data_IF_487136282411
#
_entry.id   IF_487136282411
#
_cell.length_a   1.000
_cell.length_b   1.000
_cell.length_c   1.000
_cell.angle_alpha   90.00
_cell.angle_beta   90.00
_cell.angle_gamma   90.00
#
_symmetry.space_group_name_H-M   'P 1'
#
loop_
_entity.id
_entity.type
_entity.pdbx_description
1 polymer ?
#
# COMPACT_ATOMS: atom_id res chain seq x y z
N UNK A 1 -39.14 20.28 -14.01
CA UNK A 1 -38.06 19.13 -14.29
C UNK A 1 -37.12 19.17 -13.56
N UNK A 2 -36.61 20.61 -12.90
CA UNK A 2 -35.13 20.55 -11.79
C UNK A 2 -35.58 19.27 -10.58
N UNK A 3 -36.27 20.57 -9.85
CA UNK A 3 -37.23 19.52 -8.18
C UNK A 3 -37.22 17.97 -8.51
N UNK A 4 -37.49 17.21 -9.94
CA UNK A 4 -37.88 15.63 -9.86
C UNK A 4 -36.68 15.14 -9.77
N UNK A 5 -35.78 15.66 -10.13
CA UNK A 5 -34.01 15.05 -10.41
C UNK A 5 -33.74 15.25 -9.10
N UNK A 6 -33.74 16.03 -8.16
CA UNK A 6 -33.11 16.08 -6.77
C UNK A 6 -34.02 15.49 -5.92
N UNK A 7 -35.25 15.20 -6.02
CA UNK A 7 -35.96 13.88 -5.67
C UNK A 7 -35.05 12.94 -5.64
N UNK A 8 -34.87 12.48 -6.79
CA UNK A 8 -34.48 11.11 -7.45
C UNK A 8 -33.17 10.82 -7.03
N UNK A 9 -32.26 12.06 -6.75
CA UNK A 9 -30.97 12.18 -6.32
C UNK A 9 -30.67 11.42 -4.75
N UNK A 10 -31.34 12.31 -4.24
CA UNK A 10 -32.36 12.14 -2.39
C UNK A 10 -32.37 10.72 -2.44
N UNK A 11 -33.20 10.24 -3.38
CA UNK A 11 -33.90 8.63 -2.89
C UNK A 11 -32.55 8.26 -3.02
N UNK A 12 -32.08 7.85 -3.84
CA UNK A 12 -30.67 7.19 -4.53
C UNK A 12 -29.87 7.52 -3.48
N UNK A 13 -29.41 8.40 -2.53
CA UNK A 13 -28.44 8.35 -1.69
C UNK A 13 -29.05 7.83 -0.54
N UNK A 14 -30.66 7.92 -0.36
CA UNK A 14 -31.10 6.79 0.55
C UNK A 14 -31.12 5.65 0.58
N UNK A 15 -31.30 4.79 -0.27
CA UNK A 15 -30.88 3.27 -0.63
C UNK A 15 -29.56 2.77 -1.26
N UNK A 16 -28.37 3.63 -0.63
CA UNK A 16 -27.39 3.82 -1.17
C UNK A 16 -26.56 3.46 0.72
N UNK A 17 -27.49 4.16 1.28
CA UNK A 17 -26.87 3.76 2.86
C UNK A 17 -26.82 2.12 3.09
N UNK A 18 -25.65 1.74 3.25
CA UNK A 18 -25.41 -0.07 4.03
C UNK A 18 -26.08 -0.03 4.91
N UNK A 19 -26.73 -0.46 5.64
CA UNK A 19 -26.87 -0.94 7.05
C UNK A 19 -25.72 -1.64 8.32
N UNK A 20 -25.85 -0.73 9.55
CA UNK A 20 -24.65 -0.93 10.24
C UNK A 20 -24.03 -2.66 10.43
N UNK A 21 -24.55 -3.35 10.07
CA UNK A 21 -24.68 -4.77 10.27
C UNK A 21 -23.74 -5.00 9.03
N UNK A 22 -24.26 -4.58 7.93
CA UNK A 22 -22.95 -5.07 6.49
C UNK A 22 -21.94 -3.80 6.47
N UNK A 23 -22.02 -2.61 7.27
CA UNK A 23 -20.90 -1.26 7.24
C UNK A 23 -19.99 -2.73 8.43
N UNK A 24 -20.49 -2.67 9.25
CA UNK A 24 -19.38 -3.74 10.52
C UNK A 24 -18.95 -4.93 9.72
N UNK A 25 -19.57 -5.78 9.04
CA UNK A 25 -18.82 -6.92 8.25
C UNK A 25 -17.86 -6.46 7.49
N UNK A 26 -17.98 -5.38 6.64
CA UNK A 26 -16.80 -4.87 5.87
C UNK A 26 -15.66 -4.34 6.83
N UNK A 27 -15.82 -3.42 7.71
CA UNK A 27 -14.91 -3.38 8.48
C UNK A 27 -14.03 -4.26 8.55
N UNK A 28 -14.66 -5.30 9.54
CA UNK A 28 -13.99 -6.78 9.93
C UNK A 28 -12.92 -7.26 9.30
N UNK A 29 -13.88 -7.34 7.20
CA UNK A 29 -13.17 -8.01 6.44
C UNK A 29 -11.87 -7.35 5.87
N UNK A 30 -12.29 -6.10 5.86
CA UNK A 30 -10.97 -4.83 5.28
C UNK A 30 -8.87 -4.87 6.35
N UNK A 31 -9.90 -5.20 8.21
CA UNK A 31 -9.16 -5.27 9.03
C UNK A 31 -8.39 -6.96 9.16
N UNK A 32 -8.97 -7.86 8.83
CA UNK A 32 -8.42 -8.94 8.29
C UNK A 32 -7.05 -9.12 7.46
N UNK A 33 -7.73 -8.44 5.88
CA UNK A 33 -6.84 -8.07 4.94
C UNK A 33 -5.60 -7.33 5.35
N UNK A 34 -5.98 -6.23 5.87
CA UNK A 34 -4.69 -5.47 6.43
C UNK A 34 -4.00 -6.10 7.46
N UNK A 35 -4.20 -7.23 8.03
CA UNK A 35 -3.61 -7.89 9.14
C UNK A 35 -3.09 -9.05 7.99
N UNK A 36 -3.34 -9.79 6.95
CA UNK A 36 -2.94 -10.69 6.08
C UNK A 36 -1.65 -9.84 5.63
N UNK A 37 -1.88 -8.65 5.16
CA UNK A 37 -0.81 -7.70 4.10
C UNK A 37 0.56 -7.83 4.84
N UNK A 38 -0.10 -7.16 5.86
CA UNK A 38 1.32 -6.85 7.16
C UNK A 38 1.99 -8.40 7.72
N UNK A 39 1.06 -9.16 7.32
CA UNK A 39 1.77 -10.41 7.90
C UNK A 39 2.98 -10.78 6.43
N UNK A 40 2.09 -11.09 5.59
CA UNK A 40 3.11 -11.37 4.10
C UNK A 40 4.36 -10.24 4.00
N UNK A 41 3.71 -8.92 4.26
CA UNK A 41 5.16 -8.09 4.51
C UNK A 41 6.44 -8.21 5.21
N UNK A 42 6.06 -8.82 6.25
CA UNK A 42 7.23 -8.82 7.89
C UNK A 42 7.63 -9.93 7.00
N UNK A 43 7.15 -11.30 6.52
CA UNK A 43 7.20 -12.39 6.19
C UNK A 43 8.14 -12.18 4.90
N UNK A 44 7.84 -11.68 3.61
CA UNK A 44 9.20 -11.32 3.38
C UNK A 44 10.41 -10.29 3.50
N UNK A 45 10.20 -9.57 4.77
CA UNK A 45 11.18 -8.69 5.16
C UNK A 45 12.29 -10.03 5.94
N UNK A 46 11.38 -10.91 6.61
CA UNK A 46 12.21 -12.11 7.14
C UNK A 46 13.10 -13.27 6.54
N UNK A 47 12.30 -13.13 5.51
CA UNK A 47 12.70 -14.12 4.30
C UNK A 47 14.22 -13.26 3.34
N UNK A 48 14.24 -12.36 3.43
CA UNK A 48 15.01 -11.23 2.57
C UNK A 48 16.30 -11.77 3.61
N UNK A 49 15.77 -11.12 5.17
CA UNK A 49 17.05 -11.54 6.02
C UNK A 49 17.37 -12.51 6.56
N UNK A 50 16.48 -13.81 6.32
CA UNK A 50 17.66 -15.13 6.74
C UNK A 50 18.01 -16.00 5.52
N UNK A 51 17.40 -15.74 4.23
CA UNK A 51 17.63 -16.29 2.81
C UNK A 51 16.76 -17.56 2.70
N UNK A 52 15.71 -17.77 3.19
CA UNK A 52 14.72 -18.64 2.62
C UNK A 52 13.82 -18.70 1.99
N UNK A 53 12.87 -19.86 1.73
CA UNK A 53 11.61 -20.00 0.78
C UNK A 53 10.41 -19.63 0.79
N UNK A 54 9.67 -18.67 0.60
CA UNK A 54 8.50 -18.36 -0.09
C UNK A 54 7.57 -19.12 0.29
N UNK A 55 6.34 -19.01 0.93
CA UNK A 55 5.32 -19.52 1.83
C UNK A 55 4.57 -18.42 1.47
N UNK A 56 3.29 -19.03 0.25
CA UNK A 56 2.13 -18.53 -0.48
C UNK A 56 1.91 -17.05 -1.06
N UNK A 57 1.25 -16.96 -2.13
CA UNK A 57 1.37 -15.66 -2.98
C UNK A 57 1.32 -14.49 -2.51
N UNK A 58 1.47 -13.64 -3.41
CA UNK A 58 0.90 -12.37 -2.50
C UNK A 58 -0.47 -12.46 -2.57
N UNK A 59 -0.99 -11.88 -1.52
CA UNK A 59 -2.51 -11.48 -0.96
C UNK A 59 -3.06 -10.36 -2.18
N UNK A 60 -4.48 -10.51 -1.95
CA UNK A 60 -4.88 -9.75 -3.09
C UNK A 60 -4.76 -8.11 -2.43
N UNK A 61 -4.78 -7.10 -2.78
CA UNK A 61 -4.90 -5.63 -1.92
C UNK A 61 -6.04 -5.51 -1.74
N UNK A 62 -6.52 -4.69 -0.80
CA UNK A 62 -7.41 -4.62 0.01
C UNK A 62 -8.48 -3.82 -1.02
N UNK A 63 -10.07 -4.10 -1.25
CA UNK A 63 -10.54 -3.52 -1.39
C UNK A 63 -10.73 -1.46 -1.49
N UNK A 64 -10.75 -1.18 -2.37
CA UNK A 64 -10.27 0.63 -2.46
C UNK A 64 -11.93 1.49 -1.82
N UNK A 65 -12.84 0.17 -1.52
CA UNK A 65 -14.20 0.69 -1.08
C UNK A 65 -14.21 1.19 0.05
N UNK A 66 -13.43 0.24 1.21
CA UNK A 66 -13.26 0.72 2.59
C UNK A 66 -11.86 1.07 2.93
N UNK A 67 -11.37 2.00 2.15
CA UNK A 67 -10.31 2.29 2.24
C UNK A 67 -10.44 4.06 2.93
N UNK A 68 -10.48 4.49 4.26
CA UNK A 68 -10.56 5.39 4.89
C UNK A 68 -9.98 6.46 4.06
N UNK A 69 -10.50 7.06 3.36
CA UNK A 69 -10.07 8.54 2.14
C UNK A 69 -9.64 9.93 3.29
N UNK A 70 -10.58 9.70 4.62
CA UNK A 70 -10.29 11.08 5.83
C UNK A 70 -8.63 10.80 6.13
N UNK A 71 -7.99 9.63 6.15
CA UNK A 71 -6.85 9.14 6.77
C UNK A 71 -5.91 9.94 5.90
N UNK A 72 -6.34 9.81 4.45
CA UNK A 72 -5.12 10.63 3.46
C UNK A 72 -5.32 11.77 3.88
N UNK A 73 -5.95 12.47 3.78
CA UNK A 73 -6.58 14.13 4.36
C UNK A 73 -5.72 14.83 5.42
N UNK A 74 -5.56 13.62 6.16
CA UNK A 74 -4.98 13.79 7.89
C UNK A 74 -3.66 14.71 7.64
N UNK A 75 -3.25 16.51 8.23
CA UNK A 75 -1.75 16.53 8.19
C UNK A 75 -1.13 16.07 9.26
N UNK A 76 0.29 15.57 8.83
CA UNK A 76 1.03 15.08 9.91
C UNK A 76 1.51 16.30 11.07
N UNK A 77 1.28 15.98 12.05
CA UNK A 77 2.03 16.91 12.91
C UNK A 77 3.25 16.14 13.34
N UNK A 78 3.96 16.82 13.99
CA UNK A 78 5.38 16.45 14.72
C UNK A 78 5.29 16.28 16.04
N UNK A 79 5.23 15.07 16.46
CA UNK A 79 5.63 14.46 18.06
C UNK A 79 6.33 15.42 19.10
N UNK A 80 5.88 16.17 19.52
CA UNK A 80 6.24 17.33 20.78
C UNK A 80 6.86 16.78 21.92
N UNK A 81 7.53 15.80 22.41
CA UNK A 81 7.84 15.41 24.10
C UNK A 81 8.23 16.18 25.18
N UNK A 82 7.96 17.86 24.74
CA UNK A 82 8.75 18.56 25.80
C UNK A 82 7.68 19.98 25.53
N UNK A 83 7.50 20.01 27.55
CA UNK A 83 6.64 20.52 27.77
C UNK A 83 7.51 22.25 28.07
N UNK A 84 9.05 21.97 27.87
CA UNK A 84 10.12 22.99 27.75
C UNK A 84 10.45 23.41 26.56
N UNK A 85 10.22 24.59 25.96
CA UNK A 85 10.39 25.25 24.93
C UNK A 85 12.03 24.72 24.71
N UNK A 86 12.10 23.37 23.68
CA UNK A 86 13.46 23.56 23.22
C UNK A 86 13.79 25.17 22.32
N UNK A 87 15.56 25.61 23.10
CA UNK A 87 15.31 26.40 22.13
C UNK A 87 16.28 26.25 20.43
N UNK A 88 16.31 25.25 20.12
CA UNK A 88 16.54 25.12 19.05
C UNK A 88 15.06 25.36 17.98
N UNK A 89 15.72 25.92 16.74
CA UNK A 89 13.94 26.15 15.98
C UNK A 89 13.53 25.02 15.37
N UNK A 90 12.67 24.71 15.72
CA UNK A 90 11.82 23.66 14.88
C UNK A 90 11.58 23.98 13.71
N UNK A 91 12.12 22.87 12.86
CA UNK A 91 11.91 23.43 11.39
C UNK A 91 10.79 23.24 11.34
N UNK A 92 10.35 24.08 10.68
CA UNK A 92 8.46 24.29 10.49
C UNK A 92 8.93 23.70 9.44
N UNK A 93 7.72 22.34 9.29
CA UNK A 93 7.69 21.66 8.49
C UNK A 93 5.99 22.04 7.75
N UNK A 94 6.04 21.92 6.55
CA UNK A 94 4.82 22.54 6.31
C UNK A 94 3.85 21.51 6.08
N UNK A 95 3.00 21.57 7.01
CA UNK A 95 1.61 20.03 7.17
C UNK A 95 1.46 19.46 5.23
N UNK A 96 2.01 18.24 5.47
CA UNK A 96 1.78 17.30 4.27
C UNK A 96 0.47 15.96 4.82
N UNK A 97 -0.58 16.08 3.41
CA UNK A 97 -1.27 14.93 3.93
C UNK A 97 -0.52 13.47 3.99
N UNK A 98 -1.08 12.39 5.01
CA UNK A 98 -0.48 11.29 5.78
C UNK A 98 -0.31 10.16 4.68
N UNK A 99 -1.08 10.36 3.75
CA UNK A 99 -1.17 9.10 2.66
C UNK A 99 -0.81 7.82 3.21
N UNK A 100 -1.43 7.60 4.65
CA UNK A 100 -1.43 6.15 4.96
C UNK A 100 -1.55 5.23 4.15
N UNK A 101 -2.84 5.16 3.44
CA UNK A 101 -3.29 4.09 2.72
C UNK A 101 -2.80 3.89 1.31
N UNK A 102 -2.54 5.01 0.74
CA UNK A 102 -1.80 5.30 -0.84
C UNK A 102 -0.12 4.58 -0.51
N UNK A 103 0.91 5.09 0.96
CA UNK A 103 1.48 4.58 1.43
C UNK A 103 1.62 3.28 1.40
N UNK A 104 0.43 2.48 2.75
CA UNK A 104 0.71 1.22 2.63
C UNK A 104 0.27 0.65 1.16
N UNK A 105 -0.62 0.47 0.45
CA UNK A 105 -0.92 0.03 -1.20
C UNK A 105 0.48 -0.30 -1.94
N UNK A 106 1.40 0.86 -1.60
CA UNK A 106 1.96 0.86 -2.75
C UNK A 106 3.60 0.56 -2.22
N UNK A 107 3.81 0.37 -0.88
CA UNK A 107 4.27 -0.59 -0.31
C UNK A 107 4.52 -2.18 -0.30
N UNK A 108 2.79 -2.76 -0.04
CA UNK A 108 2.65 -3.96 -0.57
C UNK A 108 2.84 -4.36 -2.17
N UNK A 109 2.83 -3.24 -2.85
CA UNK A 109 3.07 -3.75 -4.48
C UNK A 109 4.36 -3.82 -4.25
N UNK A 110 5.32 -3.11 -3.75
CA UNK A 110 7.05 -3.36 -3.51
C UNK A 110 7.51 -4.66 -3.04
N UNK A 111 6.32 -5.13 -2.30
CA UNK A 111 6.71 -6.60 -1.41
C UNK A 111 6.16 -7.84 -2.10
N UNK A 112 5.17 -7.58 -3.27
CA UNK A 112 4.94 -8.19 -4.07
C UNK A 112 5.96 -8.86 -4.93
N UNK A 113 6.58 -7.35 -5.67
CA UNK A 113 8.01 -7.80 -6.35
C UNK A 113 9.44 -8.61 -6.28
N UNK A 114 9.33 -8.04 -4.89
CA UNK A 114 9.85 -8.77 -3.58
C UNK A 114 9.87 -9.88 -3.49
N UNK A 115 8.95 -10.60 -3.26
CA UNK A 115 8.79 -11.85 -3.42
C UNK A 115 9.16 -12.45 -4.52
N UNK A 116 8.16 -12.73 -5.46
CA UNK A 116 8.26 -12.97 -7.14
C UNK A 116 10.03 -13.34 -6.88
N UNK A 117 11.30 -11.69 -6.57
CA UNK A 117 12.49 -12.20 -6.73
C UNK A 117 13.37 -13.50 -5.65
N UNK A 118 12.63 -13.20 -3.77
CA UNK A 118 12.75 -14.39 -3.84
C UNK A 118 12.71 -16.08 -4.18
N UNK A 119 11.44 -16.16 -4.73
CA UNK A 119 11.14 -16.98 -5.56
C UNK A 119 11.65 -17.28 -6.40
N UNK A 120 12.37 -16.55 -7.19
CA UNK A 120 13.68 -17.03 -8.10
C UNK A 120 14.82 -17.50 -7.90
N UNK A 121 15.05 -17.15 -6.73
CA UNK A 121 16.92 -17.03 -6.51
C UNK A 121 16.70 -18.20 -5.27
N UNK A 122 15.51 -18.14 -4.62
CA UNK A 122 15.26 -19.05 -3.05
C UNK A 122 15.11 -20.53 -3.80
N UNK A 123 14.09 -20.51 -4.30
CA UNK A 123 13.64 -21.94 -4.62
C UNK A 123 14.29 -23.25 -5.05
N UNK A 124 15.12 -23.93 -4.04
CA UNK A 124 16.44 -24.29 -3.70
C UNK A 124 16.14 -26.00 -4.44
N UNK A 125 15.38 -26.14 -5.43
CA UNK A 125 14.95 -27.31 -5.97
C UNK A 125 14.28 -27.73 -7.10
N UNK A 126 14.07 -26.53 -7.83
CA UNK A 126 14.18 -27.01 -9.51
C UNK A 126 15.08 -27.23 -10.30
N UNK A 127 15.52 -28.48 -10.56
CA UNK A 127 16.92 -28.69 -11.53
C UNK A 127 16.46 -28.19 -12.88
N UNK A 128 15.27 -27.70 -13.59
CA UNK A 128 15.42 -27.23 -14.85
C UNK A 128 15.60 -25.94 -14.94
N UNK A 129 17.15 -25.41 -14.61
CA UNK A 129 17.09 -23.91 -14.88
C UNK A 129 17.82 -23.84 -16.32
N UNK A 130 16.94 -23.39 -16.91
CA UNK A 130 17.02 -22.57 -18.00
C UNK A 130 17.36 -21.32 -17.25
N UNK A 131 17.53 -21.04 -16.12
CA UNK A 131 17.25 -20.22 -15.02
C UNK A 131 17.97 -18.28 -15.47
N UNK A 132 18.88 -19.01 -16.67
CA UNK A 132 19.22 -17.06 -16.92
C UNK A 132 17.97 -16.94 -17.91
N UNK A 133 17.57 -17.35 -18.62
CA UNK A 133 16.61 -16.94 -19.86
C UNK A 133 15.42 -16.60 -18.53
N UNK A 134 14.66 -17.29 -17.77
CA UNK A 134 14.08 -16.98 -17.05
C UNK A 134 14.52 -15.99 -15.59
N UNK A 135 15.43 -15.61 -15.35
CA UNK A 135 16.04 -14.68 -15.00
C UNK A 135 15.92 -12.99 -15.45
N UNK A 136 16.13 -12.85 -17.01
CA UNK A 136 16.29 -12.00 -17.78
C UNK A 136 14.63 -11.61 -17.77
N UNK A 137 13.89 -12.45 -18.21
CA UNK A 137 12.27 -12.18 -18.25
C UNK A 137 12.15 -11.85 -17.15
N UNK A 138 12.53 -11.68 -15.93
CA UNK A 138 11.82 -11.53 -14.76
C UNK A 138 12.09 -10.30 -14.30
N UNK A 139 13.58 -10.39 -15.14
CA UNK A 139 14.23 -9.19 -14.65
C UNK A 139 13.30 -7.72 -15.51
N UNK A 140 13.04 -7.81 -16.59
CA UNK A 140 12.50 -6.75 -17.80
C UNK A 140 11.30 -6.77 -16.92
N UNK A 141 9.87 -7.94 -16.80
CA UNK A 141 8.85 -8.08 -16.31
C UNK A 141 8.73 -6.60 -15.04
N UNK A 142 10.33 -7.14 -13.95
CA UNK A 142 9.98 -6.32 -12.50
C UNK A 142 9.98 -4.75 -13.00
N UNK A 143 11.08 -4.80 -13.64
CA UNK A 143 11.84 -3.13 -14.19
C UNK A 143 10.28 -2.51 -14.55
N UNK A 144 9.87 -2.92 -15.67
CA UNK A 144 8.64 -2.57 -16.04
C UNK A 144 7.11 -2.09 -14.64
N UNK A 145 7.46 -3.39 -14.06
CA UNK A 145 6.21 -3.28 -13.13
C UNK A 145 6.82 -2.07 -11.64
N UNK A 146 7.88 -2.18 -11.61
CA UNK A 146 8.59 -0.77 -10.79
C UNK A 146 8.49 0.55 -11.39
N UNK A 147 8.49 0.55 -12.87
CA UNK A 147 8.30 1.74 -13.47
C UNK A 147 6.99 2.08 -13.47
N UNK A 148 5.96 1.26 -13.79
CA UNK A 148 4.07 1.57 -13.75
C UNK A 148 3.93 1.77 -11.91
N UNK A 149 4.42 1.44 -11.47
CA UNK A 149 4.57 1.26 -9.35
C UNK A 149 5.21 2.69 -9.22
N UNK A 150 6.30 3.33 -9.61
CA UNK A 150 6.74 4.59 -9.81
C UNK A 150 6.02 5.72 -9.90
N UNK A 151 4.99 5.91 -11.51
CA UNK A 151 4.43 6.26 -11.98
C UNK A 151 3.06 6.90 -11.42
N UNK A 152 1.94 5.35 -10.93
CA UNK A 152 1.42 5.09 -9.70
C UNK A 152 1.29 6.15 -8.88
N UNK A 153 2.16 6.50 -7.88
CA UNK A 153 2.81 6.62 -6.72
C UNK A 153 1.87 8.42 -6.81
N UNK A 154 1.55 8.70 -5.74
CA UNK A 154 1.22 10.49 -5.72
C UNK A 154 2.39 11.17 -5.25
N UNK A 155 2.71 12.73 -6.02
CA UNK A 155 2.99 13.28 -6.47
C UNK A 155 4.77 13.47 -5.53
N UNK A 156 4.10 13.75 -3.61
CA UNK A 156 4.66 14.02 -2.63
C UNK A 156 5.14 12.06 -1.97
N UNK A 157 4.98 11.34 -2.54
CA UNK A 157 5.65 10.15 -2.65
C UNK A 157 6.76 9.71 -3.24
N UNK A 158 7.08 10.46 -4.66
CA UNK A 158 7.84 9.97 -5.49
C UNK A 158 9.36 10.29 -4.94
N UNK A 159 9.69 9.38 -5.27
CA UNK A 159 11.14 9.81 -4.62
C UNK A 159 11.62 10.81 -4.95
N UNK A 160 12.35 11.81 -4.74
CA UNK A 160 13.01 12.87 -5.19
C UNK A 160 14.33 12.50 -5.47
N UNK A 161 14.65 11.78 -6.14
CA UNK A 161 16.07 11.52 -6.49
C UNK A 161 16.94 13.12 -6.58
N UNK A 162 17.89 12.71 -5.59
CA UNK A 162 18.66 13.68 -5.91
C UNK A 162 19.57 13.41 -6.95
N UNK A 163 19.40 14.68 -7.88
CA UNK A 163 19.88 15.00 -9.11
C UNK A 163 21.26 15.42 -8.81
N UNK A 164 22.62 14.09 -8.89
CA UNK A 164 23.59 14.20 -8.68
C UNK A 164 24.14 14.93 -10.02
#
# INVERSE_FOLDING_TARGET
MVAERDLQLRANFREISPSFGQLSVEIEKEMQNRLHLGMFALDNLIRLYVGTLATDPPPTPPSVEILDSLEELEAWVLYTDDPQSSTLPLRTFDPVPTRAVSTFTAQIGLYGMLSRILQLFFKANDPTIQAYASCWILKELLENQLESWRQELPHDLQPKLIQD
#
